data_IF_153059110621
#
_entry.id   IF_153059110621
#
_cell.length_a   1.000
_cell.length_b   1.000
_cell.length_c   1.000
_cell.angle_alpha   90.00
_cell.angle_beta   90.00
_cell.angle_gamma   90.00
#
_symmetry.space_group_name_H-M   'P 1'
#
loop_
_entity.id
_entity.type
_entity.pdbx_description
1 polymer ?
#
# COMPACT_ATOMS: atom_id res chain seq x y z
N UNK A 1 -2.09 -24.34 -41.17
CA UNK A 1 -3.24 -24.78 -40.63
C UNK A 1 -3.77 -23.42 -39.79
N UNK A 2 -4.69 -23.19 -39.94
CA UNK A 2 -5.12 -21.62 -39.66
C UNK A 2 -5.48 -21.72 -37.89
N UNK A 3 -4.91 -21.28 -37.62
CA UNK A 3 -5.16 -20.45 -36.24
C UNK A 3 -6.32 -19.10 -36.03
N UNK A 4 -7.22 -19.91 -35.51
CA UNK A 4 -8.44 -19.18 -35.50
C UNK A 4 -8.40 -17.70 -35.00
N UNK A 5 -8.30 -16.90 -35.91
CA UNK A 5 -8.99 -15.63 -35.44
C UNK A 5 -10.29 -15.51 -34.40
N UNK A 6 -10.08 -15.95 -33.24
CA UNK A 6 -10.97 -15.70 -31.79
C UNK A 6 -10.94 -14.12 -31.73
N UNK A 7 -12.22 -13.94 -31.63
CA UNK A 7 -12.55 -12.26 -31.46
C UNK A 7 -11.79 -12.14 -29.93
N UNK A 8 -10.56 -11.51 -30.10
CA UNK A 8 -9.68 -11.04 -28.80
C UNK A 8 -10.43 -10.51 -27.83
N UNK A 9 -10.05 -10.99 -26.83
CA UNK A 9 -11.44 -10.42 -25.70
C UNK A 9 -10.03 -8.95 -25.71
N UNK A 10 -11.18 -8.02 -24.84
CA UNK A 10 -10.72 -6.72 -23.97
C UNK A 10 -9.81 -7.35 -23.19
N UNK A 11 -8.62 -7.10 -23.18
CA UNK A 11 -7.59 -6.95 -22.41
C UNK A 11 -6.84 -6.01 -22.16
N UNK A 12 -6.13 -5.54 -20.92
CA UNK A 12 -5.12 -4.60 -20.64
C UNK A 12 -3.62 -5.20 -21.66
N UNK A 13 -3.00 -4.13 -22.03
CA UNK A 13 -1.32 -4.27 -22.46
C UNK A 13 -0.58 -3.06 -21.69
N UNK A 14 0.34 -4.31 -20.98
CA UNK A 14 1.11 -3.31 -20.29
C UNK A 14 2.78 -3.17 -20.91
N UNK A 15 3.15 -2.33 -21.68
CA UNK A 15 4.66 -1.88 -22.38
C UNK A 15 5.63 -1.35 -21.42
N UNK A 16 6.88 -2.01 -21.12
CA UNK A 16 8.14 -1.39 -20.55
C UNK A 16 9.26 -2.04 -21.47
N UNK A 17 9.42 -0.66 -21.37
CA UNK A 17 10.77 -0.26 -22.29
C UNK A 17 11.68 0.45 -21.84
N UNK A 18 13.01 -0.54 -21.25
CA UNK A 18 14.18 -0.31 -20.87
C UNK A 18 15.61 -0.28 -21.33
N UNK A 19 16.63 0.40 -21.03
CA UNK A 19 17.36 0.22 -21.73
C UNK A 19 18.22 -0.48 -20.85
N UNK A 20 18.34 -0.75 -19.33
CA UNK A 20 19.27 -1.80 -18.60
C UNK A 20 18.45 -2.75 -18.40
N UNK A 21 18.99 -3.74 -18.20
CA UNK A 21 17.98 -5.30 -17.60
C UNK A 21 17.42 -4.64 -16.43
N UNK A 22 16.40 -5.39 -16.01
CA UNK A 22 15.01 -4.97 -15.09
C UNK A 22 15.56 -5.70 -13.84
N UNK A 23 15.41 -5.16 -12.92
CA UNK A 23 15.16 -5.93 -11.57
C UNK A 23 14.19 -7.33 -11.37
N UNK A 24 14.26 -8.33 -10.98
CA UNK A 24 13.27 -9.44 -10.98
C UNK A 24 11.89 -8.99 -10.20
N UNK A 25 12.40 -8.26 -9.13
CA UNK A 25 11.52 -7.55 -8.07
C UNK A 25 10.86 -6.41 -8.75
N UNK A 26 11.04 -5.58 -9.57
CA UNK A 26 10.84 -4.36 -10.14
C UNK A 26 9.75 -4.83 -11.18
N UNK A 27 10.29 -5.96 -12.36
CA UNK A 27 9.50 -6.52 -13.17
C UNK A 27 8.07 -7.27 -12.43
N UNK A 28 8.27 -7.73 -11.46
CA UNK A 28 7.29 -8.96 -11.05
C UNK A 28 6.26 -8.16 -9.75
N UNK A 29 6.81 -6.74 -9.66
CA UNK A 29 6.52 -5.59 -8.56
C UNK A 29 5.48 -4.74 -9.65
N UNK A 30 5.78 -4.37 -10.97
CA UNK A 30 5.01 -3.53 -11.99
C UNK A 30 3.76 -4.67 -12.15
N UNK A 31 3.28 -5.81 -12.60
CA UNK A 31 2.52 -6.63 -12.66
C UNK A 31 1.62 -6.68 -11.26
N UNK A 32 2.07 -7.47 -10.26
CA UNK A 32 1.32 -7.26 -8.99
C UNK A 32 0.60 -6.14 -8.58
N UNK A 33 1.47 -4.95 -8.58
CA UNK A 33 0.56 -3.91 -8.54
C UNK A 33 -0.51 -3.47 -9.18
N UNK A 34 -0.32 -3.72 -10.78
CA UNK A 34 -2.03 -3.20 -11.29
C UNK A 34 -2.86 -4.41 -11.27
N UNK A 35 -2.34 -5.51 -10.64
CA UNK A 35 -3.36 -7.10 -10.47
C UNK A 35 -3.91 -6.54 -9.39
N UNK A 36 -3.62 -5.95 -8.25
CA UNK A 36 -3.67 -5.42 -6.89
C UNK A 36 -4.87 -4.25 -6.87
N UNK A 37 -4.52 -3.21 -8.11
CA UNK A 37 -5.38 -1.98 -8.20
C UNK A 37 -6.83 -2.67 -8.98
N UNK A 38 -6.75 -3.65 -10.02
CA UNK A 38 -7.52 -4.03 -10.74
C UNK A 38 -8.89 -4.60 -9.65
N UNK A 39 -7.93 -5.49 -8.90
CA UNK A 39 -8.86 -6.00 -7.44
C UNK A 39 -9.64 -4.85 -6.91
N UNK A 40 -9.11 -3.94 -6.50
CA UNK A 40 -9.75 -3.20 -5.91
C UNK A 40 -10.76 -2.49 -6.84
N UNK A 41 -10.75 -1.77 -7.86
CA UNK A 41 -11.63 -0.89 -8.81
C UNK A 41 -12.91 -2.09 -8.60
N UNK A 42 -12.46 -3.46 -9.20
CA UNK A 42 -13.75 -4.63 -9.26
C UNK A 42 -14.59 -4.89 -8.48
N UNK A 43 -14.08 -4.54 -6.87
CA UNK A 43 -14.77 -4.60 -5.73
C UNK A 43 -15.28 -3.56 -5.59
N UNK A 44 -14.76 -2.13 -5.63
CA UNK A 44 -15.62 -0.90 -5.69
C UNK A 44 -16.51 -0.91 -6.62
N UNK A 45 -16.10 -1.19 -8.06
CA UNK A 45 -17.42 -0.46 -8.59
C UNK A 45 -18.35 -1.68 -9.89
N UNK A 46 -17.74 -3.65 -9.36
CA UNK A 46 -18.38 -4.01 -10.10
C UNK A 46 -18.73 -5.30 -8.65
N UNK A 47 -19.35 -4.88 -7.48
CA UNK A 47 -18.92 -5.95 -6.48
C UNK A 47 -19.68 -7.49 -6.50
N UNK A 48 -20.66 -7.18 -7.34
CA UNK A 48 -21.34 -8.95 -8.15
C UNK A 48 -19.98 -9.32 -8.67
N UNK A 49 -18.85 -8.81 -9.15
CA UNK A 49 -17.86 -9.30 -9.67
C UNK A 49 -16.69 -9.77 -9.03
N UNK A 50 -16.98 -9.32 -7.87
CA UNK A 50 -15.19 -9.51 -7.23
C UNK A 50 -14.89 -10.54 -6.74
N UNK A 51 -15.52 -11.63 -6.56
CA UNK A 51 -15.51 -13.14 -6.41
C UNK A 51 -14.03 -13.84 -7.04
N UNK A 52 -14.19 -12.73 -8.46
CA UNK A 52 -13.91 -13.67 -9.71
C UNK A 52 -12.72 -12.41 -10.41
N UNK A 53 -12.68 -10.99 -9.79
CA UNK A 53 -11.33 -10.05 -10.47
C UNK A 53 -9.85 -10.52 -10.19
N UNK A 54 -9.97 -11.68 -11.18
CA UNK A 54 -8.21 -12.10 -11.18
C UNK A 54 -7.82 -11.33 -12.57
N UNK A 55 -6.61 -10.93 -12.63
CA UNK A 55 -5.93 -10.77 -14.11
C UNK A 55 -4.43 -11.93 -14.33
N UNK A 56 -4.64 -12.41 -15.50
CA UNK A 56 -3.72 -13.44 -15.96
C UNK A 56 -2.76 -13.26 -17.30
N UNK A 57 -1.38 -12.98 -17.21
CA UNK A 57 -0.41 -12.76 -18.13
C UNK A 57 -0.76 -13.81 -19.18
N UNK A 58 -0.99 -13.64 -20.29
CA UNK A 58 -1.68 -14.03 -21.64
C UNK A 58 0.17 -14.51 -22.71
N UNK A 59 0.83 -13.85 -22.90
CA UNK A 59 2.07 -13.80 -23.15
C UNK A 59 2.83 -12.58 -23.05
N UNK A 60 4.49 -12.93 -23.20
CA UNK A 60 4.90 -12.27 -22.61
C UNK A 60 5.85 -12.11 -24.39
N UNK A 61 6.28 -10.98 -24.49
CA UNK A 61 6.82 -10.66 -25.99
C UNK A 61 7.82 -9.67 -25.91
N UNK A 62 9.03 -9.97 -27.15
CA UNK A 62 10.60 -9.25 -27.19
C UNK A 62 10.58 -8.12 -27.93
N UNK A 63 11.11 -6.86 -27.42
CA UNK A 63 11.08 -5.88 -27.48
C UNK A 63 11.17 -5.05 -26.59
N UNK A 64 10.47 -5.26 -26.05
CA UNK A 64 9.84 -3.68 -24.60
C UNK A 64 8.86 -5.04 -24.02
N UNK A 65 9.02 -5.32 -22.76
CA UNK A 65 7.78 -6.39 -21.77
C UNK A 65 6.42 -5.84 -22.72
N UNK A 66 5.90 -6.61 -23.11
CA UNK A 66 4.67 -6.54 -23.70
C UNK A 66 3.75 -7.49 -22.99
N UNK A 67 3.13 -7.18 -22.32
CA UNK A 67 1.83 -8.44 -21.70
C UNK A 67 0.45 -8.44 -21.61
N UNK A 68 -0.39 -9.16 -22.21
CA UNK A 68 -1.85 -9.24 -22.48
C UNK A 68 -2.45 -9.60 -20.71
N UNK A 69 -2.95 -8.60 -20.20
CA UNK A 69 -3.54 -9.02 -19.16
C UNK A 69 -5.33 -9.15 -19.27
N UNK A 70 -5.48 -10.39 -19.46
CA UNK A 70 -6.71 -10.61 -19.20
C UNK A 70 -7.41 -10.53 -18.15
N UNK A 71 -8.84 -10.33 -17.80
CA UNK A 71 -9.42 -10.36 -16.41
C UNK A 71 -10.43 -11.75 -16.66
N UNK A 72 -10.02 -12.47 -15.76
CA UNK A 72 -10.81 -14.05 -15.60
C UNK A 72 -12.02 -14.33 -15.09
N UNK A 73 -12.88 -13.01 -14.19
CA UNK A 73 -14.39 -12.77 -14.48
C UNK A 73 -14.61 -12.92 -15.63
N UNK A 74 -14.45 -12.87 -16.72
CA UNK A 74 -14.78 -13.02 -17.60
C UNK A 74 -14.64 -14.46 -19.06
N UNK A 75 -13.92 -15.49 -18.13
CA UNK A 75 -13.75 -16.44 -18.55
C UNK A 75 -14.55 -17.84 -17.94
N UNK A 76 -14.52 -18.02 -16.66
CA UNK A 76 -15.75 -19.07 -15.93
C UNK A 76 -16.66 -18.35 -15.03
N UNK A 77 -17.67 -19.09 -16.02
CA UNK A 77 -19.08 -18.38 -15.14
C UNK A 77 -19.86 -16.93 -15.83
N UNK A 78 -20.65 -17.68 -16.52
CA UNK A 78 -21.71 -17.18 -16.42
C UNK A 78 -22.09 -16.50 -17.58
N UNK A 79 -23.36 -16.17 -18.58
CA UNK A 79 -23.84 -15.75 -19.51
C UNK A 79 -24.20 -13.96 -18.90
N UNK A 80 -23.67 -13.77 -17.89
CA UNK A 80 -24.02 -11.91 -17.30
C UNK A 80 -23.43 -10.99 -17.61
N UNK A 81 -22.33 -10.79 -18.18
CA UNK A 81 -21.43 -10.34 -18.57
C UNK A 81 -20.90 -10.14 -20.37
N UNK A 82 -21.95 -9.01 -20.69
CA UNK A 82 -21.42 -8.92 -22.61
C UNK A 82 -20.11 -8.41 -23.14
N UNK A 83 -19.75 -8.68 -24.26
CA UNK A 83 -18.76 -8.20 -24.38
C UNK A 83 -18.13 -6.49 -24.72
N UNK A 84 -19.86 -5.69 -24.58
CA UNK A 84 -19.71 -4.52 -24.74
C UNK A 84 -19.07 -3.99 -22.95
N UNK A 85 -19.91 -4.49 -21.82
CA UNK A 85 -19.70 -4.49 -20.61
C UNK A 85 -18.42 -4.97 -20.41
N UNK A 86 -17.35 -5.94 -20.65
CA UNK A 86 -16.28 -5.79 -20.62
C UNK A 86 -15.04 -5.43 -21.26
N UNK A 87 -15.67 -4.37 -22.34
CA UNK A 87 -14.92 -2.98 -23.08
C UNK A 87 -14.92 -1.96 -22.20
N UNK A 88 -16.00 -1.85 -21.38
CA UNK A 88 -15.92 -0.66 -20.42
C UNK A 88 -15.38 -1.08 -19.10
N UNK A 89 -15.37 -2.00 -19.07
CA UNK A 89 -14.66 -2.67 -17.92
C UNK A 89 -13.24 -2.18 -17.63
N UNK A 90 -12.53 -2.68 -18.63
CA UNK A 90 -11.43 -2.89 -19.16
C UNK A 90 -10.85 -1.18 -19.54
N UNK A 91 -11.47 -0.58 -19.87
CA UNK A 91 -11.43 0.90 -20.38
C UNK A 91 -11.55 1.62 -18.91
N UNK A 92 -12.84 1.37 -18.47
CA UNK A 92 -12.82 2.18 -17.17
C UNK A 92 -11.63 2.14 -15.92
N UNK A 93 -11.67 0.99 -15.63
CA UNK A 93 -10.04 0.64 -15.32
C UNK A 93 -9.04 1.97 -15.16
N UNK A 94 -8.70 1.87 -16.64
CA UNK A 94 -6.78 2.11 -17.01
C UNK A 94 -7.49 3.49 -17.07
N UNK A 95 -8.64 3.94 -17.41
CA UNK A 95 -8.93 5.30 -17.08
C UNK A 95 -8.12 6.20 -15.33
N UNK A 96 -9.59 4.96 -14.79
CA UNK A 96 -9.29 5.24 -13.11
C UNK A 96 -7.89 5.12 -12.56
N UNK A 97 -7.11 4.32 -12.72
CA UNK A 97 -5.77 3.96 -12.87
C UNK A 97 -5.06 4.96 -13.22
N UNK A 98 -5.28 5.52 -14.34
CA UNK A 98 -4.48 6.82 -15.23
C UNK A 98 -4.58 7.77 -14.80
N UNK A 99 -5.63 8.46 -13.81
CA UNK A 99 -6.15 9.11 -13.65
C UNK A 99 -5.22 9.71 -12.10
N UNK A 100 -5.30 8.46 -11.32
CA UNK A 100 -4.63 8.39 -10.02
C UNK A 100 -3.38 8.47 -10.00
N UNK A 101 -2.90 7.45 -11.17
CA UNK A 101 -0.98 7.41 -11.05
C UNK A 101 -0.67 8.46 -11.69
N UNK A 102 -1.84 9.01 -12.72
CA UNK A 102 -1.10 10.34 -13.70
C UNK A 102 -1.18 11.73 -12.70
N UNK A 103 -1.81 11.91 -11.05
CA UNK A 103 -1.48 12.74 -10.29
C UNK A 103 -0.13 12.91 -9.39
N UNK A 104 0.59 11.88 -9.29
CA UNK A 104 1.47 11.62 -9.24
C UNK A 104 2.65 11.85 -9.50
N UNK A 105 2.73 11.57 -10.76
CA UNK A 105 3.35 11.58 -12.42
C UNK A 105 3.44 13.14 -12.71
N UNK A 106 2.66 13.89 -12.06
CA UNK A 106 2.47 15.22 -12.45
C UNK A 106 2.69 15.90 -11.36
N UNK A 107 3.54 15.56 -10.06
CA UNK A 107 4.06 16.06 -9.07
C UNK A 107 2.68 16.36 -8.15
N UNK A 108 1.76 15.77 -8.31
CA UNK A 108 0.75 16.24 -7.03
C UNK A 108 0.08 14.69 -6.39
N UNK A 109 -0.41 14.64 -5.74
CA UNK A 109 -0.85 13.57 -4.56
C UNK A 109 -2.68 13.16 -4.84
N UNK A 110 -3.13 11.95 -4.81
CA UNK A 110 -3.93 11.47 -4.56
C UNK A 110 -4.57 11.37 -2.52
N UNK A 111 -5.22 12.45 -2.67
CA UNK A 111 -5.46 12.59 -1.03
C UNK A 111 -5.97 11.17 -0.35
N UNK A 112 -6.96 10.59 -1.05
CA UNK A 112 -7.57 9.78 -0.35
C UNK A 112 -7.09 8.22 -0.91
N UNK A 113 -5.54 8.20 -1.22
CA UNK A 113 -4.91 6.93 -1.48
C UNK A 113 -4.39 6.18 0.20
N UNK A 114 -4.46 5.20 -0.05
CA UNK A 114 -4.20 3.81 1.44
C UNK A 114 -2.99 3.53 1.27
N UNK A 115 -2.37 3.25 2.43
CA UNK A 115 -0.84 2.66 2.77
C UNK A 115 -0.63 1.30 1.26
N UNK A 116 -1.60 0.84 1.02
CA UNK A 116 -1.58 -0.53 0.06
C UNK A 116 -1.81 0.23 -1.27
N UNK A 117 -2.10 1.46 -1.65
CA UNK A 117 -2.20 1.88 -3.08
C UNK A 117 -0.91 2.83 -3.26
N UNK A 118 -0.58 3.68 -2.37
CA UNK A 118 0.86 4.04 -2.71
C UNK A 118 1.73 2.76 -2.63
N UNK A 119 1.98 1.27 -1.69
CA UNK A 119 2.61 0.57 -2.36
C UNK A 119 2.55 0.02 -4.24
N UNK A 120 1.53 0.01 -4.21
CA UNK A 120 0.93 -0.63 -5.75
C UNK A 120 1.53 0.52 -6.50
N UNK A 121 1.15 1.97 -6.77
CA UNK A 121 1.37 2.59 -7.69
C UNK A 121 3.17 2.66 -7.38
N UNK A 122 3.91 2.64 -6.12
CA UNK A 122 5.67 2.50 -6.83
C UNK A 122 5.94 1.49 -7.28
N UNK A 123 4.90 0.13 -7.11
CA UNK A 123 5.29 -0.97 -7.78
C UNK A 123 5.20 -0.96 -9.04
N UNK A 124 4.55 0.04 -9.80
CA UNK A 124 4.40 0.40 -11.10
C UNK A 124 4.98 1.51 -11.74
N UNK A 125 6.00 2.07 -11.14
CA UNK A 125 6.89 3.37 -11.69
C UNK A 125 8.40 2.71 -11.27
N UNK A 126 8.72 2.00 -10.14
CA UNK A 126 10.07 1.70 -9.94
C UNK A 126 11.49 0.95 -11.28
N UNK A 127 10.42 0.21 -11.79
CA UNK A 127 11.70 -0.02 -12.64
C UNK A 127 11.68 1.10 -13.98
N UNK A 128 10.65 1.85 -14.29
CA UNK A 128 10.99 2.69 -14.94
C UNK A 128 11.54 4.14 -14.51
N UNK A 129 11.68 4.21 -13.08
CA UNK A 129 12.18 4.67 -12.51
C UNK A 129 13.52 4.77 -12.14
N UNK A 130 14.14 3.59 -12.01
CA UNK A 130 15.40 2.85 -11.87
C UNK A 130 16.00 2.79 -13.46
N UNK A 131 15.37 2.60 -14.90
CA UNK A 131 16.03 2.72 -15.65
C UNK A 131 16.93 4.29 -16.37
N UNK A 132 17.64 4.55 -17.15
CA UNK A 132 18.13 6.30 -17.65
C UNK A 132 16.95 6.54 -18.41
N UNK A 133 16.89 5.85 -19.14
CA UNK A 133 15.80 6.55 -20.33
C UNK A 133 14.76 5.18 -20.88
N UNK A 134 13.70 4.85 -19.54
CA UNK A 134 12.78 3.68 -19.65
C UNK A 134 11.49 4.71 -20.20
N UNK A 135 10.60 4.02 -20.78
CA UNK A 135 9.14 4.06 -21.25
C UNK A 135 8.20 3.21 -21.09
N UNK A 136 7.03 3.59 -20.03
CA UNK A 136 6.28 2.31 -19.99
C UNK A 136 4.71 3.33 -20.32
N UNK A 137 3.82 2.05 -21.05
CA UNK A 137 2.22 2.14 -21.31
C UNK A 137 1.32 1.09 -21.14
N UNK A 138 0.71 1.55 -20.22
CA UNK A 138 -0.83 0.94 -20.11
C UNK A 138 -1.89 0.87 -20.53
N UNK A 139 -2.15 0.41 -21.96
CA UNK A 139 -3.58 0.11 -22.84
C UNK A 139 -5.00 -0.67 -22.32
N UNK A 140 -5.48 0.08 -22.37
CA UNK A 140 -6.87 -0.86 -22.89
C UNK A 140 -7.51 -0.75 -24.31
N UNK A 141 -6.98 -2.26 -24.59
CA UNK A 141 -7.15 -3.02 -26.05
C UNK A 141 -8.11 -3.37 -26.04
N UNK A 142 -8.69 -3.15 -27.15
CA UNK A 142 -10.13 -4.50 -27.79
C UNK A 142 -10.27 -4.39 -29.39
N UNK A 143 -10.75 -4.83 -29.71
CA UNK A 143 -11.05 -4.88 -31.19
C UNK A 143 -12.74 -5.13 -31.80
N UNK A 144 -12.79 -4.32 -32.61
CA UNK A 144 -13.59 -3.29 -33.26
C UNK A 144 -13.49 -4.16 -34.91
N UNK A 145 -14.86 -4.70 -35.40
CA UNK A 145 -14.79 -4.90 -36.68
C UNK A 145 -13.14 -6.02 -37.17
N UNK A 146 -12.76 -6.68 -36.71
CA UNK A 146 -11.59 -7.27 -36.64
C UNK A 146 -10.21 -6.57 -36.59
N UNK A 147 -10.34 -5.11 -36.15
CA UNK A 147 -8.98 -4.27 -36.10
C UNK A 147 -8.92 -4.22 -34.66
N UNK A 148 -7.33 -3.93 -33.99
CA UNK A 148 -7.19 -3.38 -32.64
C UNK A 148 -7.42 -2.34 -32.49
N UNK A 149 -8.57 -1.60 -31.65
CA UNK A 149 -8.45 -0.49 -30.88
C UNK A 149 -7.50 0.03 -29.97
N UNK A 150 -7.60 1.08 -29.33
CA UNK A 150 -6.83 1.53 -27.69
C UNK A 150 -7.79 2.54 -27.42
N UNK A 151 -8.43 2.21 -26.30
CA UNK A 151 -9.80 2.96 -25.87
C UNK A 151 -9.47 3.63 -25.20
N UNK A 152 -8.27 3.40 -24.10
CA UNK A 152 -7.78 4.32 -22.94
C UNK A 152 -6.34 3.96 -22.81
N UNK A 153 -5.34 4.92 -22.57
CA UNK A 153 -3.85 4.69 -22.33
C UNK A 153 -3.32 6.14 -21.45
N UNK A 154 -2.72 5.21 -20.88
CA UNK A 154 -1.42 5.75 -19.66
C UNK A 154 -0.16 5.58 -20.59
N UNK A 155 0.82 6.57 -20.53
CA UNK A 155 2.13 6.80 -20.87
C UNK A 155 3.02 7.50 -19.77
N UNK A 156 3.87 7.21 -19.93
CA UNK A 156 4.99 7.81 -19.14
C UNK A 156 6.72 7.54 -19.04
N UNK A 157 7.63 8.39 -18.90
CA UNK A 157 8.67 8.15 -18.63
C UNK A 157 9.90 8.01 -17.30
N UNK A 158 11.33 8.14 -17.55
CA UNK A 158 12.09 8.18 -16.71
C UNK A 158 11.97 9.20 -15.38
N UNK A 159 11.40 10.25 -16.11
CA UNK A 159 11.46 11.98 -15.74
C UNK A 159 10.49 11.64 -14.77
N UNK A 160 9.20 11.35 -15.16
CA UNK A 160 8.04 11.25 -14.63
C UNK A 160 7.65 10.11 -13.41
N UNK A 161 8.32 9.00 -13.58
CA UNK A 161 8.64 7.72 -13.16
C UNK A 161 9.55 8.54 -11.87
N UNK A 162 10.07 8.78 -11.75
CA UNK A 162 11.10 9.52 -10.53
C UNK A 162 10.17 10.93 -9.15
N UNK A 163 9.52 11.57 -10.54
CA UNK A 163 8.58 12.88 -9.89
C UNK A 163 7.71 11.78 -8.93
N UNK A 164 6.98 10.74 -9.68
CA UNK A 164 6.05 9.77 -8.90
C UNK A 164 6.44 9.05 -7.53
N UNK A 165 7.39 8.53 -8.23
CA UNK A 165 8.24 7.73 -7.12
C UNK A 165 8.59 8.59 -5.30
N UNK A 166 8.91 9.80 -5.71
CA UNK A 166 9.53 11.26 -5.01
C UNK A 166 7.93 11.14 -4.20
N UNK A 167 6.90 11.81 -4.83
CA UNK A 167 5.54 12.13 -4.56
C UNK A 167 4.65 10.78 -3.59
N UNK A 168 5.34 8.89 -3.80
CA UNK A 168 4.50 8.30 -3.31
C UNK A 168 4.92 7.96 -1.73
N UNK A 169 6.56 8.35 -1.85
CA UNK A 169 7.59 8.11 -0.84
C UNK A 169 7.20 9.64 -0.09
N UNK A 170 7.05 10.80 -0.47
CA UNK A 170 6.48 11.92 0.74
C UNK A 170 5.37 11.58 1.23
N UNK A 171 4.49 11.27 0.99
CA UNK A 171 2.98 10.93 0.88
C UNK A 171 2.71 9.36 2.07
N UNK A 172 3.62 8.38 1.75
CA UNK A 172 3.67 7.82 2.81
C UNK A 172 4.63 7.99 4.08
N UNK A 173 5.38 8.63 4.08
CA UNK A 173 6.16 9.29 5.21
C UNK A 173 4.53 10.03 6.10
N UNK A 174 4.00 10.97 4.89
CA UNK A 174 3.10 11.72 5.66
C UNK A 174 1.94 10.93 6.09
N UNK A 175 1.33 9.50 5.55
CA UNK A 175 0.56 8.55 6.16
C UNK A 175 0.73 7.57 7.67
N UNK A 176 2.14 7.92 7.35
CA UNK A 176 2.98 7.45 8.71
C UNK A 176 3.04 8.24 9.69
N UNK A 177 3.17 9.35 9.50
CA UNK A 177 3.05 10.85 10.46
C UNK A 177 1.91 11.41 10.85
N UNK A 178 0.70 11.37 9.98
CA UNK A 178 -0.73 11.33 10.22
C UNK A 178 -1.10 10.38 10.80
N UNK A 179 -0.79 9.05 10.42
CA UNK A 179 -1.04 7.78 12.11
C UNK A 179 -0.40 8.01 13.04
N UNK A 180 0.78 9.28 13.28
CA UNK A 180 0.89 9.61 14.36
C UNK A 180 0.80 11.04 15.21
N UNK A 181 -0.56 11.56 14.61
CA UNK A 181 -1.07 12.68 15.80
C UNK A 181 -1.83 11.38 16.49
N UNK A 182 -0.63 11.60 17.63
CA UNK A 182 -0.90 11.03 19.21
C UNK A 182 -2.24 11.65 19.43
N UNK A 183 -3.67 11.02 20.01
CA UNK A 183 -4.46 11.71 20.50
C UNK A 183 -4.24 12.41 22.22
N UNK A 184 -2.64 12.05 22.63
CA UNK A 184 -1.97 13.11 23.19
C UNK A 184 -1.16 12.62 23.38
N UNK A 185 -0.24 14.03 23.48
CA UNK A 185 1.44 14.16 23.30
C UNK A 185 1.59 14.57 24.57
N UNK A 186 3.24 14.11 24.41
CA UNK A 186 4.46 14.33 26.10
C UNK A 186 3.66 14.01 27.00
N UNK A 187 3.14 12.59 27.17
CA UNK A 187 2.11 12.41 28.26
C UNK A 187 3.16 11.70 29.35
N UNK A 188 2.83 11.59 30.81
CA UNK A 188 4.21 10.70 31.51
C UNK A 188 3.33 9.17 31.65
N UNK A 189 4.09 8.31 31.34
CA UNK A 189 3.52 6.76 30.97
C UNK A 189 4.88 6.25 32.08
N UNK A 190 4.39 5.52 33.35
CA UNK A 190 4.63 4.61 33.30
C UNK A 190 4.39 2.84 33.88
N UNK A 191 5.64 2.24 33.92
CA UNK A 191 5.44 0.59 34.01
C UNK A 191 4.52 0.33 35.24
N UNK A 192 3.72 -0.55 34.95
CA UNK A 192 3.33 -1.42 36.45
C UNK A 192 3.62 -3.18 35.87
N UNK A 193 3.79 -3.64 34.93
CA UNK A 193 4.12 -4.67 34.26
C UNK A 193 4.98 -4.75 33.29
N UNK A 194 6.24 -5.28 33.46
CA UNK A 194 7.18 -5.63 32.38
C UNK A 194 7.02 -6.80 31.40
N UNK A 195 7.45 -6.92 30.40
CA UNK A 195 7.71 -8.23 29.81
C UNK A 195 9.18 -8.13 28.82
N UNK A 196 10.16 -8.85 28.82
CA UNK A 196 11.68 -8.77 28.22
C UNK A 196 11.09 -9.39 26.82
N UNK A 197 10.22 -9.74 26.42
CA UNK A 197 10.00 -10.56 25.20
C UNK A 197 9.86 -9.27 23.87
N UNK A 198 10.59 -9.93 22.83
CA UNK A 198 9.76 -8.95 21.53
C UNK A 198 8.50 -9.29 21.36
N UNK A 199 7.89 -7.84 21.03
CA UNK A 199 6.17 -7.95 20.80
C UNK A 199 6.24 -8.29 19.14
N UNK A 200 4.83 -8.24 18.62
CA UNK A 200 4.44 -8.51 17.41
C UNK A 200 3.66 -6.85 17.54
N UNK A 201 4.24 -5.55 16.46
CA UNK A 201 4.31 -4.76 16.11
C UNK A 201 2.59 -4.85 16.34
N UNK A 202 2.07 -3.55 16.34
CA UNK A 202 0.94 -3.13 16.12
C UNK A 202 -0.55 -4.23 17.37
N UNK A 203 0.07 -5.11 17.83
CA UNK A 203 -0.50 -6.03 18.83
C UNK A 203 -0.20 -5.45 20.60
N UNK A 204 -1.15 -6.21 21.22
CA UNK A 204 -1.28 -6.01 23.06
C UNK A 204 -0.17 -6.88 23.36
N UNK A 205 0.05 -6.16 23.94
CA UNK A 205 1.71 -6.80 24.59
C UNK A 205 1.26 -7.54 26.23
N UNK A 206 1.81 -8.00 26.81
CA UNK A 206 1.62 -8.45 28.02
C UNK A 206 2.38 -7.07 29.21
N UNK A 207 2.34 -6.01 28.43
CA UNK A 207 2.77 -5.38 29.39
C UNK A 207 1.90 -4.10 29.46
N UNK A 208 1.90 -3.65 31.19
CA UNK A 208 0.65 -3.26 31.58
C UNK A 208 0.99 -1.64 32.00
N UNK A 209 0.82 -0.63 31.43
CA UNK A 209 1.38 0.66 32.24
C UNK A 209 0.15 1.75 32.08
N UNK A 210 0.56 2.48 33.01
CA UNK A 210 -0.46 4.06 34.03
C UNK A 210 0.64 5.64 32.86
N UNK A 211 -1.08 5.90 32.44
CA UNK A 211 -0.96 7.62 32.07
C UNK A 211 -1.79 8.16 33.06
N UNK A 212 -1.72 8.33 33.97
CA UNK A 212 -2.70 9.42 35.09
C UNK A 212 -3.72 10.46 34.45
N UNK A 213 -2.70 11.27 33.35
CA UNK A 213 -3.62 12.02 32.72
C UNK A 213 -5.00 11.37 31.73
N UNK A 214 -4.81 10.34 31.82
CA UNK A 214 -5.76 9.81 30.44
C UNK A 214 -6.80 8.89 31.19
N UNK A 215 -5.85 7.69 31.96
CA UNK A 215 -6.89 6.90 33.21
C UNK A 215 -6.13 6.88 33.96
N UNK A 216 -7.20 6.58 35.15
CA UNK A 216 -6.78 5.97 36.67
C UNK A 216 -6.99 4.47 36.58
N UNK A 217 -6.16 3.62 35.44
CA UNK A 217 -6.69 2.25 35.27
C UNK A 217 -5.20 1.79 34.44
N UNK A 218 -4.56 1.02 35.45
CA UNK A 218 -3.43 0.38 34.04
C UNK A 218 -4.04 -0.23 32.76
N UNK A 219 -3.58 0.36 31.74
CA UNK A 219 -3.79 -0.42 30.44
C UNK A 219 -2.98 -1.39 29.18
N UNK A 220 -3.31 -1.91 28.57
CA UNK A 220 -2.35 -2.95 27.66
C UNK A 220 -1.46 -1.99 26.88
N UNK A 221 0.10 -2.14 26.83
CA UNK A 221 0.54 -1.32 25.89
C UNK A 221 0.62 -1.89 24.50
N UNK A 222 1.01 -0.95 23.37
CA UNK A 222 0.94 -1.69 22.14
C UNK A 222 1.97 -0.69 21.42
N UNK A 223 3.17 -1.21 20.84
CA UNK A 223 3.57 -0.72 20.38
C UNK A 223 3.33 -0.38 18.81
N UNK A 224 3.39 1.18 18.16
CA UNK A 224 3.28 1.13 16.82
C UNK A 224 4.29 2.43 16.38
N UNK A 225 5.64 1.98 16.28
CA UNK A 225 6.59 2.59 16.17
C UNK A 225 7.61 1.42 16.43
N UNK A 226 8.94 0.92 15.53
CA UNK A 226 9.98 0.06 15.81
C UNK A 226 10.75 0.98 17.29
N UNK A 227 11.06 2.37 16.18
CA UNK A 227 11.87 2.73 17.08
C UNK A 227 11.45 3.42 18.59
N UNK A 228 10.06 3.38 19.03
CA UNK A 228 9.84 3.09 20.49
C UNK A 228 9.85 2.37 20.84
N UNK A 229 9.41 1.63 20.45
CA UNK A 229 9.59 -0.65 21.08
C UNK A 229 11.16 -0.56 21.53
N UNK A 230 12.22 -0.20 20.54
CA UNK A 230 13.79 -0.75 20.61
C UNK A 230 14.01 0.46 21.96
N UNK A 231 13.90 1.47 21.45
CA UNK A 231 14.26 2.55 23.62
C UNK A 231 13.91 2.25 24.40
N UNK A 232 11.98 1.43 24.22
CA UNK A 232 11.63 1.24 25.79
C UNK A 232 12.08 0.16 25.63
N UNK A 233 12.40 -0.69 24.97
CA UNK A 233 12.49 -2.35 25.50
C UNK A 233 14.44 -2.23 26.21
N UNK A 234 15.72 -1.41 25.54
CA UNK A 234 16.37 -1.23 25.93
C UNK A 234 16.64 -0.76 27.34
N UNK A 235 15.71 0.36 27.59
CA UNK A 235 15.26 0.65 29.18
C UNK A 235 14.81 -0.82 30.09
N UNK A 236 13.67 -1.17 29.47
CA UNK A 236 13.15 -2.83 30.06
C UNK A 236 14.57 -4.09 30.46
N UNK A 237 15.02 -4.10 29.48
CA UNK A 237 16.41 -4.75 29.33
C UNK A 237 17.91 -4.46 30.15
N UNK A 238 18.20 -3.56 29.65
CA UNK A 238 19.93 -2.80 30.09
C UNK A 238 20.04 -2.17 31.02
N UNK A 239 19.03 -1.44 31.62
CA UNK A 239 19.45 -0.37 32.60
C UNK A 239 19.93 -1.43 33.65
N UNK A 240 20.92 -0.73 34.15
CA UNK A 240 20.90 -1.23 35.98
C UNK A 240 19.67 -0.78 36.87
N UNK A 241 19.33 0.19 36.34
CA UNK A 241 17.73 0.64 37.09
C UNK A 241 16.72 0.11 37.00
N UNK A 242 15.91 0.14 38.04
CA UNK A 242 14.31 -0.65 38.48
C UNK A 242 13.35 0.00 37.16
N UNK A 243 12.94 -0.58 36.28
CA UNK A 243 12.03 0.25 34.82
C UNK A 243 10.85 1.36 35.69
N UNK A 244 10.56 0.38 36.90
CA UNK A 244 9.28 0.78 37.80
C UNK A 244 9.85 2.18 38.26
N UNK A 245 11.10 2.37 38.55
CA UNK A 245 11.19 4.09 39.13
C UNK A 245 11.64 5.21 37.94
N UNK A 246 11.23 4.71 36.62
CA UNK A 246 11.65 5.12 35.24
C UNK A 246 9.89 5.80 34.88
N UNK A 247 9.93 7.10 34.30
CA UNK A 247 8.96 7.57 33.60
C UNK A 247 9.45 8.34 32.07
N UNK A 248 8.52 7.84 31.53
CA UNK A 248 8.48 7.54 30.10
C UNK A 248 7.92 8.71 29.56
N UNK A 249 8.05 9.98 28.64
CA UNK A 249 7.86 10.79 28.31
C UNK A 249 6.97 10.56 26.65
N UNK A 250 5.68 9.99 26.43
CA UNK A 250 5.70 9.56 24.82
C UNK A 250 4.12 10.45 24.38
N UNK A 251 4.24 9.75 23.10
CA UNK A 251 2.82 10.08 22.11
C UNK A 251 2.20 9.04 22.07
N UNK A 252 0.57 8.93 22.43
CA UNK A 252 0.45 8.13 22.49
C UNK A 252 -1.53 8.10 21.82
N UNK A 253 -1.81 7.00 21.57
CA UNK A 253 -3.28 6.86 20.71
C UNK A 253 -4.15 5.78 22.08
N UNK A 254 -5.24 6.34 22.76
CA UNK A 254 -6.16 5.99 23.25
C UNK A 254 -7.09 4.68 22.19
N UNK A 255 -6.66 3.12 22.33
CA UNK A 255 -7.75 2.58 22.11
C UNK A 255 -9.11 2.43 23.00
N UNK A 256 -10.23 2.37 22.00
CA UNK A 256 -11.16 2.59 23.12
C UNK A 256 -12.20 1.09 22.72
N UNK A 257 -12.22 0.74 23.57
CA UNK A 257 -13.48 -0.39 23.44
C UNK A 257 -15.03 -0.28 24.44
N UNK A 258 -15.87 -0.18 23.38
CA UNK A 258 -17.38 0.18 24.67
C UNK A 258 -17.41 1.98 24.91
N UNK A 259 -16.76 2.58 24.51
CA UNK A 259 -16.19 3.64 24.24
C UNK A 259 -15.18 4.10 26.32
N UNK A 260 -14.47 2.92 26.54
CA UNK A 260 -13.66 3.15 27.47
C UNK A 260 -12.12 2.96 27.27
N UNK A 261 -11.44 3.52 27.39
CA UNK A 261 -10.18 3.25 27.52
C UNK A 261 -9.41 1.52 27.35
N UNK A 262 -9.44 1.07 26.50
CA UNK A 262 -8.99 -0.35 26.40
C UNK A 262 -7.43 -0.69 26.26
N UNK A 263 -6.54 0.29 25.54
CA UNK A 263 -5.01 0.00 25.15
C UNK A 263 -4.64 1.21 25.17
N UNK A 264 -2.95 1.55 25.17
CA UNK A 264 -2.19 2.47 24.93
C UNK A 264 -1.22 2.29 23.64
N UNK A 265 -1.67 3.12 22.21
CA UNK A 265 -0.70 2.84 21.40
C UNK A 265 0.18 4.03 21.29
N UNK A 266 1.45 3.51 21.90
CA UNK A 266 2.61 4.13 21.69
C UNK A 266 3.20 4.49 20.47
N UNK A 267 3.15 5.93 19.90
CA UNK A 267 3.59 6.20 18.18
C UNK A 267 4.77 6.57 18.74
N UNK A 268 5.39 7.30 20.22
CA UNK A 268 6.75 8.27 20.36
C UNK A 268 7.67 7.84 21.55
N UNK A 269 8.77 8.18 21.65
CA UNK A 269 9.21 8.16 22.85
C UNK A 269 9.86 9.12 22.78
N UNK A 270 10.30 10.85 23.73
CA UNK A 270 10.69 11.70 23.47
C UNK A 270 12.00 11.51 24.73
N UNK A 271 11.43 11.16 26.09
CA UNK A 271 12.58 11.40 26.88
C UNK A 271 12.07 10.14 28.39
N UNK A 272 13.34 9.62 28.95
CA UNK A 272 12.93 8.84 30.17
C UNK A 272 13.46 9.82 31.25
N UNK A 273 12.91 9.60 32.45
CA UNK A 273 13.26 10.24 33.27
C UNK A 273 12.96 9.22 34.59
N UNK A 274 13.74 9.59 35.53
CA UNK A 274 13.78 9.11 37.19
C UNK A 274 12.53 9.80 37.79
N UNK A 275 12.00 9.10 38.44
CA UNK A 275 10.99 9.12 39.23
C UNK A 275 11.72 9.42 40.37
N UNK A 276 10.70 10.40 41.67
CA UNK A 276 11.09 10.73 42.90
C UNK A 276 10.70 9.28 43.70
N UNK A 277 11.45 8.63 44.63
CA UNK A 277 10.43 7.81 45.75
C UNK A 277 9.63 8.15 46.54
#
# INVERSE_FOLDING_TARGET
MARRKTDALPHIVLNIETKRPIELGDFVSAFSSIASQYEKFVRSDYPELAGDAKIYVREVRAGSIEADLIPWAMQGLSAVVNVIEQIQIVEKFVRNYGAVLGKYLGGTKELEATRSDLKDFMGSVVAIANDPNGHATLKAVVFEDGKKKVRAALSFDTSQAREAQRQIEDQKLQLESSSTTADHQRVLMTFKQSNVKDSVMGKRTGERVAIEDISSRDLPLIYASELAEQRIKHEVREADDNVYKKGFIVDVNVQLSGGRPAGYRVTNLHQVIDLPE
#
